data_IF_597378871467
#
_entry.id   IF_597378871467
#
_cell.length_a   1.000
_cell.length_b   1.000
_cell.length_c   1.000
_cell.angle_alpha   90.00
_cell.angle_beta   90.00
_cell.angle_gamma   90.00
#
_symmetry.space_group_name_H-M   'P 1'
#
loop_
_entity.id
_entity.type
_entity.pdbx_description
1 polymer ?
#
# COMPACT_ATOMS: atom_id res chain seq x y z
N UNK A 1 5.89 -14.43 -16.19
CA UNK A 1 6.67 -13.70 -15.37
C UNK A 1 6.96 -12.69 -16.32
N UNK A 2 7.22 -11.42 -15.61
CA UNK A 2 7.60 -10.49 -15.82
C UNK A 2 9.21 -10.46 -16.27
N UNK A 3 10.05 -9.44 -16.58
CA UNK A 3 11.51 -9.53 -16.54
C UNK A 3 12.24 -9.13 -14.96
N UNK A 4 10.80 -8.53 -14.37
CA UNK A 4 11.46 -8.05 -13.18
C UNK A 4 10.94 -9.44 -11.63
N UNK A 5 10.36 -10.08 -12.38
CA UNK A 5 9.65 -11.67 -11.95
C UNK A 5 11.14 -12.64 -11.91
N UNK A 6 12.02 -12.43 -12.83
CA UNK A 6 12.97 -13.37 -13.45
C UNK A 6 14.52 -12.63 -13.05
N UNK A 7 14.32 -11.25 -12.88
CA UNK A 7 15.17 -10.57 -12.17
C UNK A 7 16.14 -11.22 -10.70
N UNK A 8 14.64 -10.45 -10.43
CA UNK A 8 14.46 -10.94 -8.71
C UNK A 8 14.71 -12.15 -8.65
N UNK A 9 13.87 -13.22 -9.12
CA UNK A 9 14.25 -14.54 -8.85
C UNK A 9 15.86 -15.35 -9.27
N UNK A 10 16.44 -14.86 -10.10
CA UNK A 10 17.78 -14.82 -10.11
C UNK A 10 18.75 -14.26 -8.94
N UNK A 11 18.61 -13.12 -8.98
CA UNK A 11 19.63 -12.61 -7.45
C UNK A 11 18.99 -13.45 -6.34
N UNK A 12 17.72 -14.18 -5.96
CA UNK A 12 17.75 -14.71 -4.61
C UNK A 12 18.58 -15.88 -4.35
N UNK A 13 19.57 -16.73 -5.53
CA UNK A 13 20.17 -17.74 -5.16
C UNK A 13 21.32 -17.02 -4.36
N UNK A 14 21.78 -15.87 -4.13
CA UNK A 14 23.12 -15.46 -3.62
C UNK A 14 23.01 -14.23 -2.61
N UNK A 15 21.62 -13.70 -2.01
CA UNK A 15 21.44 -12.54 -1.12
C UNK A 15 20.85 -13.24 0.10
N UNK A 16 21.81 -13.67 0.96
CA UNK A 16 21.55 -13.43 2.21
C UNK A 16 21.46 -12.15 2.93
N UNK A 17 20.66 -11.23 2.40
CA UNK A 17 20.70 -9.95 3.35
C UNK A 17 19.49 -9.80 3.93
N UNK A 18 20.41 -9.64 5.24
CA UNK A 18 19.37 -9.10 6.58
C UNK A 18 18.31 -7.67 5.76
N UNK A 19 17.60 -7.54 5.69
CA UNK A 19 16.98 -6.65 5.16
C UNK A 19 16.89 -5.35 6.66
N UNK A 20 17.68 -4.18 6.65
CA UNK A 20 17.70 -3.60 7.54
C UNK A 20 15.66 -3.27 7.61
N UNK A 21 15.26 -2.90 8.74
CA UNK A 21 14.12 -2.94 8.95
C UNK A 21 13.40 -1.95 8.84
N UNK A 22 12.35 -2.33 7.23
CA UNK A 22 11.52 -1.03 6.66
C UNK A 22 10.05 -0.05 7.88
N UNK A 23 10.58 1.22 7.67
CA UNK A 23 9.69 2.04 8.88
C UNK A 23 9.00 1.83 7.84
N UNK A 24 7.40 1.20 7.62
CA UNK A 24 5.84 1.54 7.14
C UNK A 24 4.97 2.42 7.73
N UNK A 25 5.42 2.59 8.65
CA UNK A 25 4.70 4.35 9.05
C UNK A 25 4.97 4.03 10.41
N UNK A 26 5.03 5.79 10.81
CA UNK A 26 5.14 6.17 12.08
C UNK A 26 4.17 5.67 13.44
N UNK A 27 3.56 5.13 12.63
CA UNK A 27 1.89 4.15 13.76
C UNK A 27 2.29 2.84 14.19
N UNK A 28 3.22 2.37 13.30
CA UNK A 28 3.88 0.78 13.82
C UNK A 28 5.84 0.95 13.84
N UNK A 29 5.78 0.46 14.99
CA UNK A 29 7.25 -0.14 15.54
C UNK A 29 7.96 -0.89 14.96
N UNK A 30 8.61 -0.89 13.85
CA UNK A 30 9.24 -2.29 12.63
C UNK A 30 10.45 -2.55 13.05
N UNK A 31 10.98 -1.81 13.76
CA UNK A 31 12.53 -1.47 13.64
C UNK A 31 13.27 -3.02 14.23
N UNK A 32 12.34 -3.98 14.85
CA UNK A 32 12.89 -5.14 15.37
C UNK A 32 12.35 -6.32 14.75
N UNK A 33 12.04 -6.40 13.82
CA UNK A 33 11.08 -7.29 12.78
C UNK A 33 12.15 -7.55 11.53
N UNK A 34 12.06 -8.60 11.69
CA UNK A 34 13.05 -9.35 10.16
C UNK A 34 11.98 -10.05 9.09
N UNK A 35 12.47 -9.79 7.90
CA UNK A 35 11.83 -10.41 6.73
C UNK A 35 12.50 -11.90 6.74
N UNK A 36 11.54 -13.16 6.85
CA UNK A 36 12.16 -14.51 7.02
C UNK A 36 12.10 -14.99 5.53
N UNK A 37 10.86 -14.92 5.38
CA UNK A 37 10.88 -15.90 3.75
C UNK A 37 9.64 -14.23 2.96
N UNK A 38 9.85 -14.19 1.85
CA UNK A 38 8.98 -13.88 0.94
C UNK A 38 8.12 -14.75 0.42
N UNK A 39 6.94 -15.60 -0.27
CA UNK A 39 6.01 -16.63 -0.44
C UNK A 39 5.07 -16.19 -1.27
N UNK A 40 5.32 -16.39 -2.36
CA UNK A 40 4.01 -16.36 -3.74
C UNK A 40 3.55 -17.56 -3.45
N UNK A 41 2.31 -17.38 -3.42
CA UNK A 41 1.08 -18.36 -3.84
C UNK A 41 1.14 -18.66 -5.17
N UNK A 42 1.60 -19.09 -5.95
CA UNK A 42 1.33 -19.90 -7.32
C UNK A 42 0.67 -20.57 -6.92
N UNK A 43 -0.64 -20.62 -7.30
CA UNK A 43 -1.44 -21.84 -7.05
C UNK A 43 -1.95 -23.17 -6.73
N UNK A 44 -0.77 -23.75 -5.72
CA UNK A 44 -0.81 -25.04 -5.02
C UNK A 44 -0.06 -25.08 -3.70
N UNK A 45 0.42 -23.79 -3.94
CA UNK A 45 0.98 -23.58 -2.01
C UNK A 45 0.17 -23.05 -1.14
N UNK A 46 -0.24 -24.09 0.00
CA UNK A 46 -1.10 -24.37 1.08
C UNK A 46 -0.54 -23.62 2.27
N UNK A 47 -1.16 -23.01 3.65
CA UNK A 47 -0.62 -22.67 4.22
C UNK A 47 -0.22 -23.21 5.42
N UNK A 48 -0.27 -24.77 4.54
CA UNK A 48 0.54 -25.59 5.52
C UNK A 48 1.81 -25.91 5.22
N UNK A 49 2.11 -25.68 3.67
CA UNK A 49 3.77 -25.46 3.42
C UNK A 49 4.32 -24.64 3.95
N UNK A 50 3.92 -23.23 4.46
CA UNK A 50 4.48 -22.62 5.32
C UNK A 50 4.94 -22.28 6.79
N UNK A 51 4.35 -23.44 6.83
CA UNK A 51 4.19 -23.56 8.63
C UNK A 51 4.00 -24.54 9.52
N UNK A 52 5.05 -25.17 9.50
CA UNK A 52 4.92 -26.25 10.39
C UNK A 52 5.53 -26.36 11.94
N UNK A 53 4.69 -25.92 12.73
CA UNK A 53 4.89 -25.67 14.23
C UNK A 53 3.90 -26.97 14.87
N UNK A 54 4.62 -27.36 15.87
CA UNK A 54 3.67 -28.24 17.14
C UNK A 54 4.45 -27.18 18.39
N UNK A 55 3.09 -27.69 19.24
CA UNK A 55 3.37 -27.13 20.70
C UNK A 55 3.00 -25.45 20.41
N UNK A 56 1.82 -25.45 19.68
CA UNK A 56 1.50 -23.70 19.64
C UNK A 56 1.00 -22.93 21.05
N UNK A 57 1.86 -22.08 21.53
CA UNK A 57 0.94 -21.70 22.42
C UNK A 57 -0.27 -20.45 22.30
N UNK A 58 0.22 -19.11 21.62
CA UNK A 58 -0.56 -18.08 20.98
C UNK A 58 -0.88 -18.41 19.55
N UNK A 59 -1.79 -18.04 19.53
CA UNK A 59 -2.67 -18.36 17.98
C UNK A 59 -3.13 -16.60 17.65
N UNK A 60 -2.68 -15.82 16.91
CA UNK A 60 -3.69 -14.45 16.60
C UNK A 60 -3.90 -14.94 14.92
N UNK A 61 -5.22 -14.84 14.54
CA UNK A 61 -5.68 -14.56 13.22
C UNK A 61 -6.30 -13.55 13.01
N UNK A 62 -5.94 -12.42 12.12
CA UNK A 62 -6.48 -11.16 11.66
C UNK A 62 -7.47 -11.81 10.07
N UNK A 63 -8.75 -11.48 9.43
CA UNK A 63 -8.69 -11.89 8.52
C UNK A 63 -10.19 -10.58 8.02
N UNK A 64 -10.22 -10.60 6.58
CA UNK A 64 -11.38 -9.69 6.14
C UNK A 64 -12.44 -10.65 6.53
N UNK A 65 -12.55 -11.41 5.99
CA UNK A 65 -14.26 -12.37 5.43
C UNK A 65 -13.54 -13.68 6.70
N UNK A 66 -14.78 -13.98 7.31
CA UNK A 66 -15.06 -15.06 7.68
C UNK A 66 -16.13 -16.10 6.94
N UNK A 67 -15.96 -17.44 6.73
CA UNK A 67 -16.70 -17.88 6.22
C UNK A 67 -17.35 -19.00 6.53
N UNK A 68 -17.48 -19.96 6.23
CA UNK A 68 -18.60 -20.62 7.30
C UNK A 68 -17.72 -21.75 8.18
N UNK A 69 -15.97 -21.85 7.56
CA UNK A 69 -15.15 -22.61 8.30
C UNK A 69 -14.35 -21.56 7.89
N UNK A 70 -12.90 -22.03 9.01
CA UNK A 70 -11.73 -21.22 8.87
C UNK A 70 -10.54 -22.48 8.38
N UNK A 71 -9.62 -21.60 7.51
CA UNK A 71 -8.49 -22.58 6.88
C UNK A 71 -8.52 -23.97 7.75
N UNK A 72 -7.60 -25.28 7.07
CA UNK A 72 -7.42 -26.18 7.74
C UNK A 72 -5.94 -26.26 8.72
N UNK A 73 -5.26 -25.10 7.94
CA UNK A 73 -3.98 -24.79 8.56
C UNK A 73 -4.25 -24.16 10.21
N UNK A 74 -5.77 -23.75 10.36
CA UNK A 74 -5.60 -23.18 11.64
C UNK A 74 -6.27 -24.17 12.55
N UNK A 75 -7.03 -25.09 12.05
CA UNK A 75 -7.36 -26.08 12.87
C UNK A 75 -6.11 -27.05 12.94
N UNK A 76 -4.94 -27.42 12.29
CA UNK A 76 -3.98 -28.17 12.46
C UNK A 76 -3.23 -27.42 13.85
N UNK A 77 -2.73 -26.48 13.89
CA UNK A 77 -2.42 -25.81 14.86
C UNK A 77 -3.11 -25.80 16.12
N UNK A 78 -4.54 -26.09 16.32
CA UNK A 78 -5.12 -26.10 17.25
C UNK A 78 -5.01 -27.15 18.05
N UNK A 79 -5.23 -28.30 16.60
CA UNK A 79 -5.21 -29.69 16.94
C UNK A 79 -3.00 -29.79 17.91
N UNK A 80 -2.34 -28.94 17.09
CA UNK A 80 -0.77 -29.36 17.78
C UNK A 80 -0.78 -28.66 18.80
N UNK A 81 -1.37 -27.41 19.51
CA UNK A 81 -1.28 -26.77 20.44
C UNK A 81 -0.90 -27.43 21.95
N UNK A 82 -0.36 -26.29 22.36
CA UNK A 82 -0.26 -26.78 23.92
C UNK A 82 -1.71 -26.81 24.74
N UNK A 83 -1.63 -27.49 25.79
CA UNK A 83 -2.33 -27.11 27.04
C UNK A 83 -2.94 -25.77 27.24
N UNK A 84 -3.38 -25.10 27.41
CA UNK A 84 -3.63 -23.92 27.72
C UNK A 84 -3.61 -22.76 26.22
N UNK A 85 -3.62 -23.11 25.23
CA UNK A 85 -3.90 -21.94 24.31
C UNK A 85 -4.65 -20.72 23.76
N UNK A 86 -3.72 -19.81 23.47
CA UNK A 86 -4.17 -18.23 23.52
C UNK A 86 -4.91 -18.22 22.47
N UNK A 87 -6.14 -18.00 22.37
CA UNK A 87 -6.41 -17.66 20.50
C UNK A 87 -6.84 -16.91 20.30
N UNK A 88 -6.72 -15.81 19.62
CA UNK A 88 -7.14 -14.53 19.50
C UNK A 88 -7.90 -14.40 17.91
N UNK A 89 -8.98 -14.03 17.73
CA UNK A 89 -9.67 -13.54 16.39
C UNK A 89 -10.22 -12.28 15.94
N UNK A 90 -9.40 -11.79 15.06
CA UNK A 90 -10.02 -10.59 14.59
C UNK A 90 -11.06 -10.81 13.35
N UNK A 91 -11.84 -10.06 12.99
CA UNK A 91 -12.55 -9.74 11.78
C UNK A 91 -13.19 -9.05 11.16
N UNK A 92 -13.63 -8.43 10.22
CA UNK A 92 -14.70 -8.02 9.24
C UNK A 92 -15.68 -8.28 9.50
N UNK A 93 -16.64 -7.71 10.43
CA UNK A 93 -18.40 -7.84 10.15
C UNK A 93 -19.02 -6.88 9.88
N UNK A 94 -19.06 -7.61 8.39
CA UNK A 94 -19.48 -6.21 7.40
C UNK A 94 -21.28 -5.90 7.64
N UNK A 95 -21.59 -4.66 6.93
CA UNK A 95 -22.81 -4.63 7.03
C UNK A 95 -23.85 -5.08 5.69
N UNK A 96 -24.38 -6.31 6.15
CA UNK A 96 -25.44 -6.64 4.90
C UNK A 96 -27.17 -5.80 4.80
N UNK A 97 -27.24 -4.96 3.94
CA UNK A 97 -28.70 -4.68 3.90
C UNK A 97 -29.70 -5.89 2.86
N UNK A 98 -29.69 -7.06 3.56
CA UNK A 98 -30.56 -8.08 2.76
C UNK A 98 -30.17 -9.23 4.11
N UNK A 99 -31.67 -9.19 4.58
CA UNK A 99 -32.04 -10.24 5.85
C UNK A 99 -31.39 -11.46 5.20
N UNK A 100 -31.44 -12.01 4.46
CA UNK A 100 -31.17 -13.35 3.84
C UNK A 100 -29.84 -13.61 3.49
N UNK A 101 -29.11 -12.49 3.36
CA UNK A 101 -27.65 -12.49 3.34
C UNK A 101 -26.83 -12.39 4.64
N UNK A 102 -27.59 -11.66 5.15
CA UNK A 102 -27.35 -11.14 6.74
C UNK A 102 -27.28 -12.18 8.00
N UNK A 103 -28.59 -13.32 7.86
CA UNK A 103 -28.71 -14.59 8.31
C UNK A 103 -27.45 -15.97 7.62
N UNK A 104 -27.37 -15.75 6.38
CA UNK A 104 -26.61 -16.60 6.46
C UNK A 104 -25.07 -16.00 6.31
N UNK A 105 -24.25 -15.12 6.87
CA UNK A 105 -23.37 -14.68 7.04
C UNK A 105 -23.24 -14.68 8.68
N UNK A 106 -24.33 -14.55 9.36
CA UNK A 106 -23.80 -14.69 10.94
C UNK A 106 -24.23 -16.23 11.06
N UNK A 107 -25.33 -16.97 10.32
CA UNK A 107 -25.05 -18.55 10.48
C UNK A 107 -23.55 -19.17 10.26
N UNK A 108 -22.76 -18.51 9.16
CA UNK A 108 -21.42 -18.88 8.19
C UNK A 108 -20.25 -18.84 10.02
N UNK A 109 -20.40 -17.88 10.25
CA UNK A 109 -19.26 -17.39 11.51
C UNK A 109 -20.03 -18.14 13.16
N UNK A 110 -20.78 -18.39 12.79
CA UNK A 110 -21.54 -19.61 14.51
C UNK A 110 -20.97 -20.77 14.20
N UNK A 111 -20.98 -21.14 12.72
CA UNK A 111 -19.94 -22.33 12.49
C UNK A 111 -19.04 -22.74 12.83
N UNK A 112 -18.08 -21.42 12.05
CA UNK A 112 -16.99 -21.58 11.64
C UNK A 112 -16.33 -21.46 12.97
N UNK A 113 -16.87 -20.51 14.02
CA UNK A 113 -16.11 -20.81 15.41
C UNK A 113 -16.35 -21.88 16.54
N UNK A 114 -17.82 -22.52 15.94
CA UNK A 114 -18.30 -23.64 16.76
C UNK A 114 -17.12 -24.84 16.07
N UNK A 115 -16.82 -24.68 14.95
CA UNK A 115 -16.04 -25.89 14.19
C UNK A 115 -14.32 -25.72 15.33
N UNK A 116 -13.82 -24.30 15.50
CA UNK A 116 -12.47 -24.36 16.19
C UNK A 116 -12.86 -24.47 18.03
N UNK A 117 -14.06 -24.22 18.40
CA UNK A 117 -14.08 -24.38 19.95
C UNK A 117 -14.75 -25.98 20.48
N UNK A 118 -14.53 -26.96 18.99
CA UNK A 118 -14.83 -28.29 19.10
C UNK A 118 -13.67 -29.16 19.77
N UNK A 119 -12.15 -27.93 19.87
CA UNK A 119 -11.14 -28.88 20.14
C UNK A 119 -10.73 -28.92 21.40
N UNK A 120 -10.03 -29.61 22.09
CA UNK A 120 -10.11 -30.11 23.51
C UNK A 120 -9.29 -29.06 23.96
N UNK A 121 -8.06 -28.12 23.71
CA UNK A 121 -7.20 -27.17 23.83
C UNK A 121 -7.63 -25.69 23.90
N UNK A 122 -9.04 -25.19 23.70
CA UNK A 122 -9.43 -24.17 23.11
C UNK A 122 -10.43 -23.95 24.35
N UNK A 123 -10.67 -23.56 25.29
CA UNK A 123 -10.94 -22.98 27.05
C UNK A 123 -12.26 -21.52 26.22
N UNK A 124 -11.41 -20.71 25.36
CA UNK A 124 -12.00 -19.98 25.14
C UNK A 124 -11.18 -18.93 23.83
N UNK A 125 -11.73 -18.03 22.96
CA UNK A 125 -11.32 -17.33 22.03
C UNK A 125 -11.62 -15.20 22.10
N UNK A 126 -10.89 -15.20 22.26
CA UNK A 126 -10.88 -13.50 22.33
C UNK A 126 -10.90 -13.08 20.92
N UNK A 127 -12.14 -11.96 20.63
CA UNK A 127 -13.01 -11.96 19.49
C UNK A 127 -12.86 -9.82 19.16
N UNK A 128 -12.40 -9.93 18.26
CA UNK A 128 -12.35 -8.30 17.70
C UNK A 128 -13.29 -8.29 16.49
N UNK A 129 -14.44 -7.92 16.63
CA UNK A 129 -15.36 -7.91 15.16
C UNK A 129 -15.16 -6.29 14.78
N UNK A 130 -14.60 -5.93 13.66
CA UNK A 130 -15.05 -4.51 13.32
C UNK A 130 -15.38 -4.46 11.88
N UNK A 131 -16.54 -3.56 11.24
CA UNK A 131 -17.13 -3.08 10.17
C UNK A 131 -15.62 -2.79 9.09
N UNK A 132 -14.51 -2.98 9.27
CA UNK A 132 -13.84 -1.49 8.44
C UNK A 132 -12.63 -2.34 8.43
N UNK A 133 -11.98 -3.73 9.24
CA UNK A 133 -11.13 -4.20 8.95
C UNK A 133 -10.34 -5.06 7.65
N UNK A 134 -9.51 -4.87 6.75
CA UNK A 134 -9.14 -5.64 5.64
C UNK A 134 -7.72 -5.57 6.18
N UNK A 135 -7.20 -6.40 7.58
CA UNK A 135 -5.90 -7.07 8.02
C UNK A 135 -5.73 -8.29 7.49
N UNK A 136 -5.10 -8.91 7.04
CA UNK A 136 -4.94 -10.56 7.02
C UNK A 136 -3.39 -10.80 7.78
N UNK A 137 -3.27 -11.49 8.74
CA UNK A 137 -2.35 -11.77 9.45
C UNK A 137 -2.53 -12.94 10.69
N UNK A 138 -1.60 -13.85 10.73
CA UNK A 138 -1.38 -14.73 11.17
C UNK A 138 -0.21 -14.71 11.82
N UNK A 139 -0.50 -15.00 13.11
CA UNK A 139 0.43 -14.99 14.31
C UNK A 139 0.38 -16.76 14.71
N UNK A 140 1.36 -16.93 14.96
CA UNK A 140 1.95 -18.02 15.66
C UNK A 140 3.27 -18.28 16.47
N UNK A 141 3.22 -18.07 17.59
CA UNK A 141 4.14 -17.52 18.65
C UNK A 141 5.09 -16.63 18.32
N UNK A 142 6.07 -16.88 18.18
CA UNK A 142 6.82 -15.69 17.19
C UNK A 142 6.95 -15.55 15.73
N UNK A 143 6.04 -16.68 15.23
CA UNK A 143 6.24 -16.35 13.58
C UNK A 143 4.64 -15.46 13.18
N UNK A 144 5.01 -14.82 12.65
CA UNK A 144 3.72 -13.89 12.21
C UNK A 144 4.14 -13.69 10.17
N UNK A 145 3.07 -14.23 10.07
CA UNK A 145 2.46 -13.76 8.94
C UNK A 145 1.32 -13.01 8.41
N UNK A 146 1.85 -11.96 7.10
CA UNK A 146 0.82 -10.56 6.54
C UNK A 146 1.32 -10.56 5.29
N UNK A 147 0.15 -10.43 4.95
CA UNK A 147 0.21 -9.92 3.07
C UNK A 147 -1.52 -10.22 2.45
N UNK A 148 -1.38 -10.49 1.55
CA UNK A 148 -3.16 -10.31 0.96
C UNK A 148 -4.22 -11.39 1.31
N UNK A 149 -3.56 -12.73 1.40
CA UNK A 149 -4.58 -14.01 1.49
C UNK A 149 -5.24 -13.96 3.02
N UNK A 150 -6.55 -13.92 2.38
CA UNK A 150 -7.96 -13.79 3.89
C UNK A 150 -7.39 -15.85 4.45
N UNK A 151 -7.58 -15.51 5.95
CA UNK A 151 -7.79 -16.78 6.39
C UNK A 151 -8.96 -17.55 6.44
N UNK A 152 -9.56 -17.83 5.81
CA UNK A 152 -11.20 -18.50 5.86
C UNK A 152 -11.19 -19.30 4.67
N UNK A 153 -12.41 -20.40 4.52
CA UNK A 153 -12.65 -21.23 3.91
C UNK A 153 -12.54 -21.09 2.43
N UNK A 154 -12.39 -19.43 1.70
CA UNK A 154 -12.02 -19.81 0.40
C UNK A 154 -10.79 -19.41 0.12
N UNK A 155 -9.45 -19.70 1.24
CA UNK A 155 -8.14 -19.66 1.23
C UNK A 155 -7.73 -21.14 0.49
N UNK A 156 -8.41 -21.95 1.48
CA UNK A 156 -8.10 -23.79 0.96
C UNK A 156 -8.07 -24.08 -0.21
N UNK A 157 -7.57 -24.73 -1.10
CA UNK A 157 -7.68 -25.65 -2.19
C UNK A 157 -8.78 -27.37 -1.61
N UNK A 158 -9.16 -27.34 -2.13
CA UNK A 158 -10.70 -28.64 -2.18
C UNK A 158 -10.34 -29.71 -2.57
N UNK A 159 -10.10 -31.14 -2.13
CA UNK A 159 -10.10 -32.46 -3.29
C UNK A 159 -10.96 -32.54 -4.23
N UNK A 160 -12.05 -31.31 -4.47
CA UNK A 160 -12.77 -31.26 -5.94
C UNK A 160 -12.16 -30.73 -6.73
N UNK A 161 -11.03 -29.38 -6.41
CA UNK A 161 -10.44 -28.72 -6.87
C UNK A 161 -9.30 -29.65 -7.62
N UNK A 162 -8.54 -30.22 -6.74
CA UNK A 162 -7.42 -31.65 -7.47
C UNK A 162 -7.88 -31.97 -8.29
N UNK A 163 -9.66 -32.75 -8.37
CA UNK A 163 -10.08 -33.74 -9.03
C UNK A 163 -10.36 -33.39 -10.57
N UNK A 164 -10.93 -31.82 -10.47
CA UNK A 164 -11.96 -31.13 -11.41
C UNK A 164 -10.47 -30.82 -12.92
N UNK A 165 -9.47 -31.14 -12.96
CA UNK A 165 -7.96 -30.53 -14.29
C UNK A 165 -8.07 -28.94 -14.11
N UNK A 166 -7.59 -28.80 -12.71
CA UNK A 166 -6.73 -27.33 -12.53
C UNK A 166 -6.86 -26.16 -13.79
N UNK A 167 -7.32 -26.27 -15.03
CA UNK A 167 -7.30 -25.18 -16.22
C UNK A 167 -8.32 -23.79 -15.78
N UNK A 168 -9.27 -24.71 -15.17
CA UNK A 168 -10.41 -23.61 -14.56
C UNK A 168 -10.47 -23.07 -13.44
N UNK A 169 -9.07 -23.04 -12.59
CA UNK A 169 -9.06 -22.80 -11.28
C UNK A 169 -8.36 -21.46 -11.35
N UNK A 170 -9.64 -20.33 -11.28
CA UNK A 170 -9.36 -18.70 -11.52
C UNK A 170 -9.01 -18.53 -10.09
N UNK A 171 -7.92 -18.79 -9.24
CA UNK A 171 -7.79 -18.53 -8.09
C UNK A 171 -6.24 -17.18 -7.83
N UNK A 172 -6.26 -16.82 -7.07
CA UNK A 172 -5.73 -15.22 -6.78
C UNK A 172 -4.12 -15.48 -6.45
N UNK A 173 -3.38 -14.62 -7.21
CA UNK A 173 -1.84 -14.64 -6.91
C UNK A 173 -1.76 -13.98 -5.99
N UNK A 174 -1.51 -14.70 -4.64
CA UNK A 174 -1.48 -13.95 -3.12
C UNK A 174 -0.25 -13.58 -2.65
N UNK A 175 0.53 -12.79 -2.17
CA UNK A 175 1.72 -12.29 -1.67
C UNK A 175 1.83 -12.69 0.12
N UNK A 176 2.52 -13.30 0.59
CA UNK A 176 2.88 -13.63 1.65
C UNK A 176 3.78 -12.96 2.61
N UNK A 177 4.18 -12.16 3.67
CA UNK A 177 5.79 -11.90 4.17
C UNK A 177 5.68 -12.96 5.57
N UNK A 178 6.46 -13.90 5.33
CA UNK A 178 7.06 -14.38 6.67
C UNK A 178 8.05 -13.25 7.46
N UNK A 179 7.27 -13.08 8.92
CA UNK A 179 8.41 -12.31 9.80
C UNK A 179 8.69 -12.74 11.19
N UNK A 180 9.99 -12.38 11.80
CA UNK A 180 10.55 -12.83 12.63
C UNK A 180 9.89 -11.74 13.73
N UNK A 181 10.09 -12.44 15.04
CA UNK A 181 9.52 -11.54 16.56
C UNK A 181 8.24 -10.80 15.92
N UNK A 182 7.20 -11.75 15.46
CA UNK A 182 6.18 -11.46 14.94
C UNK A 182 5.16 -11.08 16.17
N UNK A 183 5.26 -11.85 17.42
CA UNK A 183 4.09 -11.38 18.41
C UNK A 183 4.29 -10.00 19.03
N UNK A 184 5.02 -9.31 18.82
CA UNK A 184 5.49 -7.71 19.23
C UNK A 184 4.38 -6.60 18.24
N UNK A 185 4.60 -7.42 16.96
CA UNK A 185 4.04 -6.60 15.98
C UNK A 185 2.42 -7.27 15.98
N UNK A 186 1.92 -8.14 15.94
CA UNK A 186 0.73 -9.09 16.08
C UNK A 186 -0.29 -8.42 17.38
N UNK A 187 0.88 -7.89 18.66
CA UNK A 187 -0.24 -7.45 19.91
C UNK A 187 -0.42 -5.85 19.27
N UNK A 188 0.53 -5.14 19.12
CA UNK A 188 0.53 -3.59 18.48
C UNK A 188 -0.53 -3.51 17.88
N UNK A 189 -1.43 -4.22 16.49
CA UNK A 189 -1.68 -4.36 15.76
C UNK A 189 -3.41 -4.65 16.17
N UNK A 190 -3.19 -5.48 17.37
CA UNK A 190 -4.20 -5.75 17.92
C UNK A 190 -4.77 -4.95 18.71
N UNK A 191 -4.03 -4.37 19.55
CA UNK A 191 -3.89 -3.19 20.73
C UNK A 191 -4.72 -2.24 19.72
N UNK A 192 -4.32 -1.78 18.95
CA UNK A 192 -4.60 -1.02 18.10
C UNK A 192 -6.10 -0.78 17.33
N UNK A 193 -6.55 -2.18 16.79
CA UNK A 193 -7.81 -2.82 16.55
C UNK A 193 -8.79 -2.68 17.65
N UNK A 194 -8.31 -3.44 18.89
CA UNK A 194 -9.54 -3.54 20.09
C UNK A 194 -9.86 -1.94 20.53
N UNK A 195 -9.12 -0.55 20.23
CA UNK A 195 -9.48 0.64 20.43
C UNK A 195 -10.20 1.37 19.01
N UNK A 196 -9.87 0.83 18.15
CA UNK A 196 -10.64 1.20 16.63
C UNK A 196 -12.17 1.59 16.83
N UNK A 197 -12.10 2.38 16.20
CA UNK A 197 -13.56 3.18 16.19
C UNK A 197 -14.73 1.88 15.24
N UNK A 198 -15.67 1.81 16.30
CA UNK A 198 -16.58 0.79 15.86
C UNK A 198 -16.07 -0.87 16.14
N UNK A 199 -15.15 -1.32 16.90
CA UNK A 199 -14.96 -2.34 17.02
C UNK A 199 -15.57 -2.47 18.18
N UNK A 200 -16.25 -3.62 18.29
CA UNK A 200 -16.46 -4.90 19.34
C UNK A 200 -16.54 -6.19 19.93
N UNK A 201 -15.71 -6.01 21.22
CA UNK A 201 -14.75 -7.17 21.51
C UNK A 201 -15.96 -8.25 22.52
N UNK A 202 -15.09 -9.60 22.38
CA UNK A 202 -16.02 -10.27 23.70
C UNK A 202 -15.12 -11.78 23.24
N UNK A 203 -15.46 -12.60 24.09
CA UNK A 203 -14.93 -14.09 24.56
C UNK A 203 -15.65 -14.87 24.27
N UNK A 204 -15.80 -15.95 23.02
CA UNK A 204 -16.16 -16.92 23.22
C UNK A 204 -15.94 -18.30 23.70
N UNK A 205 -17.00 -19.16 24.24
CA UNK A 205 -16.53 -20.88 24.67
C UNK A 205 -17.69 -21.15 23.87
N UNK A 206 -18.22 -22.72 24.19
CA UNK A 206 -19.24 -23.86 23.73
C UNK A 206 -20.18 -22.85 23.93
N UNK A 207 -20.65 -22.40 25.32
CA UNK A 207 -21.34 -22.06 25.83
C UNK A 207 -22.15 -20.92 25.61
N UNK A 208 -21.58 -20.06 24.74
CA UNK A 208 -22.07 -18.93 24.68
C UNK A 208 -21.72 -18.24 23.41
N UNK A 209 -21.25 -18.82 22.38
CA UNK A 209 -20.63 -18.62 20.61
C UNK A 209 -21.93 -17.97 20.38
N UNK A 210 -23.13 -18.22 20.17
CA UNK A 210 -24.23 -17.94 19.53
C UNK A 210 -24.47 -17.13 19.86
N UNK A 211 -24.72 -16.14 21.07
CA UNK A 211 -25.40 -15.47 22.06
C UNK A 211 -24.77 -13.72 21.17
N UNK A 212 -23.11 -14.58 21.87
CA UNK A 212 -21.86 -13.54 21.74
C UNK A 212 -21.43 -12.81 20.25
N UNK A 213 -21.65 -13.72 19.58
CA UNK A 213 -21.69 -13.40 17.75
C UNK A 213 -22.99 -13.11 17.30
N UNK A 214 -24.24 -13.12 17.55
CA UNK A 214 -25.12 -12.72 17.61
C UNK A 214 -25.18 -11.23 18.18
N UNK A 215 -24.70 -11.08 18.98
CA UNK A 215 -24.54 -9.52 19.67
C UNK A 215 -24.05 -8.76 19.09
N UNK A 216 -22.52 -9.15 18.69
CA UNK A 216 -20.88 -8.91 18.59
C UNK A 216 -22.06 -8.60 16.69
N UNK A 217 -22.50 -9.37 16.28
CA UNK A 217 -23.14 -9.25 14.62
C UNK A 217 -23.90 -7.77 14.89
N UNK A 218 -25.15 -7.46 15.51
CA UNK A 218 -26.13 -6.73 15.63
C UNK A 218 -25.69 -5.87 15.70
N UNK A 219 -24.44 -5.62 17.02
CA UNK A 219 -23.87 -4.00 17.56
C UNK A 219 -22.77 -3.96 15.94
N UNK A 220 -22.35 -4.32 15.25
CA UNK A 220 -21.24 -3.90 13.86
C UNK A 220 -22.39 -3.65 12.91
N UNK A 221 -23.32 -3.89 13.00
CA UNK A 221 -24.90 -3.83 12.14
C UNK A 221 -25.16 -2.56 12.41
N UNK A 222 -25.43 -2.16 13.79
CA UNK A 222 -26.24 -0.83 14.36
C UNK A 222 -24.82 0.72 14.48
N UNK A 223 -23.75 0.26 13.78
CA UNK A 223 -22.65 1.07 13.18
C UNK A 223 -22.79 1.19 11.80
N UNK A 224 -24.14 1.68 11.13
CA UNK A 224 -24.31 2.25 9.59
C UNK A 224 -22.75 2.99 9.63
N UNK A 225 -21.62 2.45 8.96
CA UNK A 225 -21.33 3.40 7.89
C UNK A 225 -22.26 4.40 7.56
N UNK A 226 -22.44 5.27 7.73
CA UNK A 226 -23.59 6.52 7.04
C UNK A 226 -22.56 6.70 5.79
N UNK A 227 -23.11 5.88 4.84
CA UNK A 227 -22.35 5.64 3.56
C UNK A 227 -22.94 6.81 3.18
N UNK A 228 -23.55 7.64 3.14
CA UNK A 228 -23.92 9.07 2.89
C UNK A 228 -23.13 10.14 4.46
N UNK A 229 -22.78 9.71 5.52
CA UNK A 229 -22.02 10.54 6.41
C UNK A 229 -20.58 10.62 5.94
N UNK A 230 -19.91 9.38 5.02
CA UNK A 230 -18.52 9.16 4.47
C UNK A 230 -18.58 9.34 3.32
N UNK A 231 -19.78 9.27 2.02
CA UNK A 231 -19.67 9.78 1.37
C UNK A 231 -20.25 11.51 0.79
N UNK A 232 -21.18 11.24 1.64
CA UNK A 232 -21.31 13.06 2.31
C UNK A 232 -20.48 14.02 2.63
N UNK A 233 -19.34 12.98 3.83
CA UNK A 233 -18.42 14.19 3.99
C UNK A 233 -17.52 13.36 2.50
N UNK A 234 -17.31 12.46 1.93
CA UNK A 234 -16.60 12.74 0.84
C UNK A 234 -17.01 13.53 -0.34
N UNK A 235 -18.61 13.49 -0.61
CA UNK A 235 -19.39 14.44 -1.22
C UNK A 235 -19.27 15.84 -0.85
N UNK A 236 -19.06 16.40 0.36
CA UNK A 236 -19.26 17.56 0.55
C UNK A 236 -17.97 18.35 0.74
N UNK A 237 -16.93 17.25 0.68
CA UNK A 237 -15.46 17.05 0.63
C UNK A 237 -15.48 17.86 -0.95
N UNK A 238 -16.06 16.97 -2.16
CA UNK A 238 -15.74 16.88 -3.36
C UNK A 238 -16.88 17.80 -3.78
N UNK A 239 -17.94 18.32 -2.92
CA UNK A 239 -18.74 19.98 -3.36
C UNK A 239 -17.95 20.97 -2.87
N UNK A 240 -17.19 20.84 -1.48
CA UNK A 240 -16.25 21.64 -1.16
C UNK A 240 -15.18 21.95 -2.31
N UNK A 241 -14.58 21.31 -3.01
CA UNK A 241 -13.72 20.78 -3.97
C UNK A 241 -14.16 21.78 -5.30
N UNK A 242 -15.25 21.24 -5.52
CA UNK A 242 -16.30 21.44 -6.88
C UNK A 242 -16.86 22.69 -6.84
N UNK A 243 -17.62 23.19 -5.80
CA UNK A 243 -18.82 24.60 -5.30
C UNK A 243 -17.05 25.70 -5.57
N UNK A 244 -15.80 25.71 -5.47
CA UNK A 244 -14.55 26.12 -5.03
C UNK A 244 -13.99 25.89 -6.46
N UNK A 245 -14.19 25.64 -7.30
CA UNK A 245 -13.39 25.54 -8.82
C UNK A 245 -12.32 26.56 -8.81
N UNK A 246 -12.85 27.67 -8.60
CA UNK A 246 -12.11 28.95 -8.86
C UNK A 246 -10.78 29.22 -7.72
N UNK A 247 -11.32 28.43 -6.36
CA UNK A 247 -10.56 28.64 -4.99
C UNK A 247 -9.30 27.23 -5.87
N UNK A 248 -9.63 26.23 -6.11
CA UNK A 248 -8.65 25.41 -6.85
C UNK A 248 -7.62 25.50 -7.84
N UNK A 249 -8.59 26.27 -8.83
CA UNK A 249 -7.64 26.88 -9.59
C UNK A 249 -6.40 27.98 -8.99
N UNK A 250 -7.12 28.45 -7.98
CA UNK A 250 -6.35 30.00 -7.58
C UNK A 250 -5.09 29.51 -6.67
N UNK A 251 -5.39 28.22 -5.77
CA UNK A 251 -4.57 27.36 -4.61
C UNK A 251 -3.16 26.61 -6.27
N UNK A 252 -3.88 26.46 -6.96
CA UNK A 252 -2.50 25.60 -7.94
C UNK A 252 -1.96 26.72 -8.66
N UNK A 253 -2.49 28.03 -9.15
CA UNK A 253 -1.79 28.35 -9.32
C UNK A 253 -0.20 29.26 -8.96
N UNK A 254 -0.65 29.54 -7.13
CA UNK A 254 0.17 29.90 -6.32
C UNK A 254 0.95 28.57 -6.51
N UNK A 255 0.46 27.66 -5.76
CA UNK A 255 1.83 26.57 -5.77
C UNK A 255 2.57 26.16 -7.17
N UNK A 256 2.10 26.08 -8.18
CA UNK A 256 2.90 26.06 -8.83
C UNK A 256 3.84 27.52 -9.05
N UNK A 257 3.29 28.41 -8.61
CA UNK A 257 4.45 29.83 -8.68
C UNK A 257 5.46 29.69 -7.51
N UNK A 258 4.70 28.86 -6.82
CA UNK A 258 5.76 28.80 -5.77
C UNK A 258 6.68 27.94 -5.95
N UNK A 259 6.60 26.49 -6.80
CA UNK A 259 7.38 25.37 -7.33
C UNK A 259 8.75 26.35 -8.31
N UNK A 260 8.17 27.13 -9.32
CA UNK A 260 8.54 28.00 -10.31
C UNK A 260 9.48 29.10 -9.70
N UNK A 261 9.00 29.63 -8.55
CA UNK A 261 9.84 30.49 -8.15
C UNK A 261 11.13 29.74 -7.22
N UNK A 262 10.63 28.91 -6.39
CA UNK A 262 12.22 27.86 -6.26
C UNK A 262 12.59 27.49 -7.22
N UNK A 263 12.82 26.96 -8.00
CA UNK A 263 13.54 26.96 -9.08
C UNK A 263 14.02 27.48 -10.19
N UNK A 264 13.68 29.38 -10.14
CA UNK A 264 14.61 30.20 -10.76
C UNK A 264 15.29 30.58 -9.71
N UNK A 265 15.11 30.64 -8.38
CA UNK A 265 16.17 30.74 -7.14
C UNK A 265 17.42 29.68 -6.81
N UNK A 266 16.87 29.23 -6.90
CA UNK A 266 18.11 27.64 -6.88
C UNK A 266 18.40 27.16 -8.13
N UNK A 267 17.83 27.21 -9.55
CA UNK A 267 18.79 27.12 -10.78
C UNK A 267 18.54 28.27 -11.48
N UNK A 268 19.60 28.18 -11.88
CA UNK A 268 19.91 29.33 -12.92
C UNK A 268 18.95 29.33 -13.94
N UNK A 269 17.58 29.18 -13.88
CA UNK A 269 16.95 28.74 -14.87
C UNK A 269 15.30 30.24 -14.75
N UNK A 270 15.18 30.82 -16.06
CA UNK A 270 14.32 31.60 -15.59
C UNK A 270 12.96 31.02 -16.16
N UNK A 271 12.38 30.52 -15.60
CA UNK A 271 10.52 29.76 -15.34
C UNK A 271 9.85 31.07 -15.86
N UNK A 272 9.94 32.75 -16.41
CA UNK A 272 9.07 33.30 -16.80
C UNK A 272 8.30 32.99 -17.84
N UNK A 273 8.65 32.48 -18.68
CA UNK A 273 7.84 32.19 -19.67
C UNK A 273 7.71 30.87 -19.86
N UNK A 274 7.38 29.53 -18.28
CA UNK A 274 7.37 28.47 -18.95
C UNK A 274 7.91 27.96 -19.53
N UNK A 275 8.03 26.23 -19.10
CA UNK A 275 8.08 25.50 -20.10
C UNK A 275 8.81 25.42 -21.31
N UNK A 276 8.05 26.35 -22.11
CA UNK A 276 8.35 26.54 -23.71
C UNK A 276 9.96 27.40 -23.75
N UNK A 277 10.53 27.97 -22.68
CA UNK A 277 11.82 28.33 -22.73
C UNK A 277 12.56 27.52 -22.46
N UNK A 278 12.82 26.44 -22.11
CA UNK A 278 13.28 25.60 -21.46
C UNK A 278 14.02 24.27 -22.37
N UNK A 279 15.72 24.67 -22.64
CA UNK A 279 16.15 23.40 -23.09
C UNK A 279 16.11 22.56 -22.39
N UNK A 280 16.84 21.30 -22.74
CA UNK A 280 17.46 19.69 -22.44
C UNK A 280 18.00 19.71 -21.32
N UNK A 281 19.37 20.89 -21.41
CA UNK A 281 19.81 20.69 -20.09
C UNK A 281 19.26 21.42 -18.82
N UNK A 282 18.19 22.51 -18.82
CA UNK A 282 17.25 22.93 -17.56
C UNK A 282 16.43 21.82 -17.14
N UNK A 283 15.83 21.30 -18.40
CA UNK A 283 15.10 19.87 -17.84
C UNK A 283 16.08 18.84 -17.23
N UNK A 284 17.42 18.39 -17.13
CA UNK A 284 17.87 17.50 -16.39
C UNK A 284 18.46 18.10 -15.21
N UNK A 285 18.53 19.77 -15.54
CA UNK A 285 18.99 20.14 -13.76
C UNK A 285 17.99 19.79 -12.75
N UNK A 286 16.90 20.36 -13.51
CA UNK A 286 15.79 20.05 -12.67
C UNK A 286 15.16 18.87 -12.42
N UNK A 287 15.41 17.71 -12.89
CA UNK A 287 15.38 16.40 -12.65
C UNK A 287 16.37 16.29 -11.44
N UNK A 288 17.58 16.70 -11.42
CA UNK A 288 18.64 16.43 -10.54
C UNK A 288 18.61 16.96 -9.51
N UNK A 289 17.77 17.99 -9.55
CA UNK A 289 17.06 18.91 -7.96
C UNK A 289 16.33 17.96 -7.51
N UNK A 290 15.42 17.53 -8.31
CA UNK A 290 13.89 16.60 -7.93
C UNK A 290 14.16 15.70 -7.24
N UNK A 291 15.34 14.52 -7.87
CA UNK A 291 15.41 13.30 -7.30
C UNK A 291 16.80 13.39 -6.59
N UNK A 292 17.66 14.14 -6.58
CA UNK A 292 19.29 14.19 -5.78
C UNK A 292 19.56 15.39 -5.18
N UNK A 293 18.45 16.29 -4.64
CA UNK A 293 18.72 17.46 -3.59
C UNK A 293 17.39 17.62 -2.78
N UNK A 294 16.25 17.06 -2.87
CA UNK A 294 15.39 16.81 -2.45
C UNK A 294 14.85 17.92 -0.95
N UNK A 295 16.23 17.21 0.15
CA UNK A 295 16.00 18.31 1.47
C UNK A 295 16.06 19.49 1.34
N UNK A 296 16.05 19.99 0.56
CA UNK A 296 16.70 21.83 0.62
C UNK A 296 14.91 22.52 -0.13
N UNK A 297 14.81 21.90 -1.19
CA UNK A 297 13.97 22.47 -2.33
C UNK A 297 12.60 22.69 -1.80
N UNK A 298 11.92 21.35 -1.36
CA UNK A 298 10.57 21.41 -0.62
C UNK A 298 10.69 22.16 0.55
N UNK A 299 11.12 22.17 1.59
CA UNK A 299 11.32 23.32 2.17
C UNK A 299 11.07 24.78 1.85
N UNK A 300 11.82 25.31 0.82
CA UNK A 300 12.46 26.39 0.25
C UNK A 300 10.39 26.84 -0.71
N UNK A 301 10.01 25.40 -1.50
CA UNK A 301 9.01 25.82 -2.06
C UNK A 301 7.69 26.50 -1.06
N UNK A 302 7.71 25.21 0.35
CA UNK A 302 6.82 26.05 0.91
C UNK A 302 7.01 26.89 1.61
N UNK A 303 8.08 27.35 1.86
CA UNK A 303 8.41 28.79 2.54
C UNK A 303 8.31 29.81 0.96
N UNK A 304 7.73 29.75 0.38
CA UNK A 304 7.23 30.55 -0.69
C UNK A 304 5.87 30.47 -1.23
N UNK A 305 5.54 29.10 -0.28
CA UNK A 305 3.99 29.60 -0.31
C UNK A 305 3.39 30.94 0.65
N UNK A 306 3.34 31.66 0.19
CA UNK A 306 2.78 33.42 1.22
C UNK A 306 1.39 32.95 1.52
N UNK A 307 0.73 32.37 1.34
CA UNK A 307 -0.60 31.96 1.23
C UNK A 307 -1.11 31.08 2.20
N UNK A 308 -0.30 29.92 2.89
CA UNK A 308 -0.36 29.03 3.91
C UNK A 308 -0.73 29.97 5.16
N UNK A 309 -1.71 29.26 5.46
CA UNK A 309 -2.13 29.81 7.03
C UNK A 309 -1.40 28.80 8.11
N UNK A 310 -0.63 29.80 9.05
CA UNK A 310 0.64 29.42 9.82
C UNK A 310 -0.19 28.34 11.16
N UNK A 311 -1.01 27.49 10.92
CA UNK A 311 -1.90 27.31 12.29
C UNK A 311 -1.19 25.72 12.58
N UNK A 312 -0.58 24.64 12.02
CA UNK A 312 -0.23 23.93 12.64
C UNK A 312 1.55 22.99 12.00
N UNK A 313 2.24 22.56 12.30
CA UNK A 313 3.54 22.06 11.08
C UNK A 313 2.83 20.75 10.63
N UNK A 314 2.58 21.01 9.63
CA UNK A 314 1.94 19.90 8.23
C UNK A 314 3.54 19.85 7.53
N UNK A 315 4.68 20.49 7.37
CA UNK A 315 5.42 20.54 6.57
C UNK A 315 6.14 18.96 6.53
N UNK A 316 6.09 18.07 7.40
CA UNK A 316 6.81 16.73 7.04
C UNK A 316 5.60 16.17 5.98
N UNK A 317 4.20 16.09 6.18
CA UNK A 317 3.58 15.81 5.64
C UNK A 317 3.13 16.01 3.78
N UNK A 318 3.66 17.41 3.78
CA UNK A 318 3.29 17.87 2.20
C UNK A 318 4.90 17.66 1.54
N UNK A 319 5.90 17.38 2.50
CA UNK A 319 7.34 17.22 1.60
C UNK A 319 7.16 15.43 1.56
N UNK A 320 5.96 14.95 2.30
CA UNK A 320 6.41 13.52 1.96
C UNK A 320 5.54 13.23 0.51
N UNK A 321 4.20 14.02 0.24
CA UNK A 321 3.44 14.21 -0.45
C UNK A 321 4.05 14.30 -2.29
N UNK A 322 4.74 15.89 -2.16
CA UNK A 322 5.41 15.92 -2.92
C UNK A 322 7.21 14.84 -3.82
N UNK A 323 7.48 14.12 -2.57
CA UNK A 323 8.48 13.42 -2.75
C UNK A 323 7.35 12.01 -2.78
N UNK A 324 6.70 11.19 -2.86
CA UNK A 324 5.89 10.40 -3.10
C UNK A 324 5.71 10.91 -4.85
N UNK A 325 5.00 11.71 -5.37
CA UNK A 325 4.89 12.16 -6.91
C UNK A 325 6.16 12.38 -7.43
N UNK A 326 7.20 12.68 -7.13
CA UNK A 326 8.56 12.68 -7.71
C UNK A 326 9.05 11.37 -7.90
N UNK A 327 8.93 10.27 -6.78
CA UNK A 327 9.13 9.30 -6.90
C UNK A 327 8.61 7.75 -7.60
N UNK A 328 6.95 8.15 -8.15
CA UNK A 328 6.27 7.40 -8.99
C UNK A 328 6.26 8.34 -10.32
N UNK A 329 6.54 9.23 -10.79
CA UNK A 329 7.08 10.50 -12.17
C UNK A 329 8.62 10.20 -13.06
N UNK A 330 9.01 10.02 -11.75
CA UNK A 330 10.49 10.62 -12.12
C UNK A 330 11.87 9.22 -11.86
N UNK A 331 11.55 8.29 -11.73
CA UNK A 331 11.97 7.17 -11.04
C UNK A 331 12.80 6.26 -12.19
N UNK A 332 12.28 6.52 -13.25
CA UNK A 332 12.94 5.33 -14.07
C UNK A 332 13.50 6.19 -15.17
N UNK A 333 13.67 7.31 -15.30
CA UNK A 333 13.67 8.41 -16.30
C UNK A 333 15.31 8.27 -16.31
N UNK A 334 16.30 8.20 -17.34
CA UNK A 334 17.54 8.49 -17.36
C UNK A 334 17.77 9.76 -18.27
N UNK A 335 18.55 10.64 -18.15
CA UNK A 335 19.31 11.88 -19.04
C UNK A 335 20.82 11.94 -19.34
N UNK A 336 21.55 11.11 -18.57
CA UNK A 336 22.73 10.86 -18.76
C UNK A 336 22.78 9.82 -20.81
N UNK A 337 23.54 11.14 -21.37
CA UNK A 337 23.36 11.10 -22.65
C UNK A 337 24.11 9.69 -23.06
N UNK A 338 25.25 8.98 -22.18
CA UNK A 338 25.95 7.97 -22.47
C UNK A 338 25.02 6.47 -22.77
N UNK A 339 24.27 6.31 -21.13
CA UNK A 339 23.17 5.42 -20.71
C UNK A 339 22.38 5.71 -22.04
N UNK A 340 21.61 6.95 -22.35
CA UNK A 340 20.36 6.93 -23.58
C UNK A 340 21.22 6.22 -24.80
N UNK A 341 22.40 6.37 -25.33
CA UNK A 341 22.83 5.93 -26.40
C UNK A 341 23.50 4.44 -26.39
N UNK A 342 23.81 4.04 -25.23
CA UNK A 342 23.36 2.73 -24.84
C UNK A 342 22.15 1.86 -25.45
N UNK A 343 21.66 2.02 -24.37
CA UNK A 343 20.33 1.64 -24.83
C UNK A 343 19.65 1.53 -25.94
N UNK A 344 19.81 2.83 -26.70
CA UNK A 344 19.82 2.82 -28.28
C UNK A 344 19.93 1.63 -29.40
N UNK A 345 21.51 1.92 -28.83
CA UNK A 345 22.53 1.07 -29.64
C UNK A 345 21.89 -0.52 -29.43
N UNK A 346 21.76 -1.30 -27.92
CA UNK A 346 21.20 -2.27 -27.58
C UNK A 346 19.45 -2.86 -28.78
N UNK A 347 18.94 -1.72 -29.02
CA UNK A 347 18.00 -1.30 -29.86
C UNK A 347 18.36 -2.11 -31.31
N UNK A 348 19.71 -2.00 -31.99
CA UNK A 348 20.14 -2.16 -33.57
C UNK A 348 18.83 -1.51 -34.82
N UNK A 349 18.31 -0.25 -33.88
CA UNK A 349 17.59 0.25 -35.21
C UNK A 349 18.51 0.58 -36.37
N UNK A 350 19.51 0.90 -36.52
CA UNK A 350 20.72 1.04 -37.56
C UNK A 350 21.60 0.35 -36.92
N UNK A 351 22.81 0.48 -37.96
CA UNK A 351 24.39 0.28 -38.17
C UNK A 351 25.26 0.71 -37.68
N UNK A 352 24.93 0.99 -36.14
CA UNK A 352 25.71 2.00 -35.60
C UNK A 352 26.79 1.56 -34.53
N UNK A 353 27.15 0.31 -35.20
CA UNK A 353 28.09 -0.77 -34.15
C UNK A 353 29.62 0.33 -34.17
N UNK A 354 30.35 0.19 -32.67
CA UNK A 354 31.61 0.33 -32.51
C UNK A 354 32.57 -0.32 -33.45
N UNK A 355 33.15 0.27 -35.06
CA UNK A 355 33.88 -0.45 -35.38
C UNK A 355 35.10 -1.43 -34.52
N UNK A 356 35.68 -2.44 -35.47
CA UNK A 356 36.85 -2.78 -34.62
C UNK A 356 37.86 -2.56 -33.75
N UNK A 357 37.89 -1.25 -34.83
CA UNK A 357 38.67 0.06 -34.95
C UNK A 357 38.59 1.20 -33.34
N UNK A 358 37.52 0.64 -32.31
CA UNK A 358 37.16 1.13 -31.63
C UNK A 358 36.81 3.00 -31.81
N UNK A 359 36.73 3.20 -33.31
CA UNK A 359 35.87 4.68 -33.30
C UNK A 359 34.37 4.13 -33.84
N UNK A 360 33.70 4.43 -33.19
CA UNK A 360 32.25 5.34 -33.02
C UNK A 360 31.93 5.45 -34.06
N UNK A 361 30.70 4.84 -34.85
CA UNK A 361 29.87 5.00 -35.51
C UNK A 361 29.21 6.38 -35.65
N UNK A 362 28.50 7.55 -36.35
CA UNK A 362 27.80 8.08 -35.61
C UNK A 362 26.44 7.57 -36.00
N UNK A 363 25.15 8.03 -35.04
CA UNK A 363 23.79 7.54 -35.00
C UNK A 363 23.38 7.88 -36.15
N UNK A 364 22.52 6.65 -36.78
CA UNK A 364 21.76 6.73 -38.43
C UNK A 364 20.38 7.56 -38.03
N UNK A 365 19.68 7.81 -39.20
CA UNK A 365 18.62 8.24 -38.68
C UNK A 365 17.21 7.94 -37.83
N UNK A 366 17.06 6.31 -37.65
CA UNK A 366 16.54 5.76 -36.80
C UNK A 366 17.05 5.79 -35.27
N UNK A 367 18.14 6.11 -35.18
CA UNK A 367 18.79 6.03 -33.44
C UNK A 367 19.06 7.26 -33.21
N UNK A 368 19.04 8.62 -34.16
CA UNK A 368 18.73 9.94 -33.79
C UNK A 368 17.29 10.56 -33.49
N UNK A 369 16.18 9.58 -34.32
CA UNK A 369 15.07 10.02 -34.05
C UNK A 369 14.10 9.04 -32.87
N UNK A 370 15.14 7.92 -32.08
CA UNK A 370 14.85 7.23 -30.63
C UNK A 370 15.19 8.12 -29.94
N UNK A 371 16.42 8.59 -30.00
CA UNK A 371 17.31 9.53 -28.86
C UNK A 371 16.40 11.00 -28.86
N UNK A 372 15.71 11.47 -29.77
CA UNK A 372 15.18 12.38 -29.83
C UNK A 372 13.92 12.54 -29.10
N UNK A 373 13.41 11.27 -29.50
CA UNK A 373 11.78 10.83 -29.16
C UNK A 373 11.71 10.55 -27.37
N UNK A 374 12.70 10.12 -27.03
CA UNK A 374 13.02 9.76 -25.59
C UNK A 374 13.49 10.84 -25.08
N UNK A 375 14.38 12.25 -25.65
CA UNK A 375 14.70 13.12 -24.84
C UNK A 375 13.70 14.06 -24.71
N UNK A 376 12.50 14.14 -25.84
CA UNK A 376 10.91 14.67 -25.59
C UNK A 376 10.03 14.10 -24.35
N UNK A 377 10.31 12.80 -24.26
CA UNK A 377 9.47 11.98 -23.51
C UNK A 377 9.98 12.45 -22.17
N UNK A 378 11.21 12.55 -21.62
CA UNK A 378 12.05 12.75 -20.51
C UNK A 378 11.80 14.01 -20.10
N UNK A 379 11.12 15.30 -20.84
CA UNK A 379 11.22 16.27 -20.80
C UNK A 379 9.61 16.61 -19.89
N UNK A 380 8.94 16.06 -21.04
CA UNK A 380 7.43 15.44 -20.97
C UNK A 380 7.12 15.46 -19.79
N UNK A 381 7.38 14.31 -18.90
CA UNK A 381 7.41 13.40 -17.78
C UNK A 381 7.81 14.40 -16.58
N UNK A 382 9.25 15.24 -16.55
CA UNK A 382 9.38 16.57 -15.58
C UNK A 382 8.71 17.42 -15.77
N UNK A 383 7.65 18.08 -17.09
CA UNK A 383 6.50 19.02 -16.60
C UNK A 383 5.25 18.57 -15.74
N UNK A 384 5.19 16.89 -16.45
CA UNK A 384 4.14 16.40 -15.64
C UNK A 384 4.00 16.25 -14.15
N UNK A 385 5.27 15.94 -13.58
CA UNK A 385 5.06 15.55 -12.09
C UNK A 385 5.85 16.61 -11.52
N UNK A 386 5.46 18.45 -11.71
CA UNK A 386 5.85 19.14 -11.58
C UNK A 386 4.28 19.66 -11.48
N UNK A 387 3.43 18.93 -12.17
CA UNK A 387 2.20 19.99 -11.98
C UNK A 387 1.55 18.22 -11.55
N UNK A 388 1.86 17.38 -11.34
CA UNK A 388 1.13 16.11 -10.57
C UNK A 388 1.17 16.52 -9.21
N UNK A 389 2.80 16.82 -9.17
CA UNK A 389 2.92 17.99 -7.12
C UNK A 389 2.44 19.03 -6.76
N UNK A 390 2.07 19.89 -8.00
CA UNK A 390 1.05 20.74 -7.37
C UNK A 390 -0.45 20.37 -7.06
N UNK A 391 -0.74 19.24 -7.83
CA UNK A 391 -1.97 19.01 -7.89
C UNK A 391 -2.39 18.49 -6.21
N UNK A 392 -1.36 17.46 -5.93
CA UNK A 392 -1.41 17.08 -5.15
C UNK A 392 -1.21 17.66 -3.61
N UNK A 393 -0.49 19.00 -3.75
CA UNK A 393 -0.18 19.62 -2.61
C UNK A 393 -1.53 20.83 -2.76
N UNK A 394 -2.36 20.87 -3.97
CA UNK A 394 -3.58 21.83 -3.95
C UNK A 394 -4.34 20.64 -3.01
N UNK A 395 -4.56 19.93 -3.18
CA UNK A 395 -5.40 18.77 -2.50
C UNK A 395 -5.41 19.04 -1.17
N UNK A 396 -3.96 18.83 -0.90
CA UNK A 396 -3.63 18.84 0.94
C UNK A 396 -3.97 20.30 1.43
N UNK A 397 -3.83 21.36 0.50
CA UNK A 397 -4.02 21.81 1.43
C UNK A 397 -5.61 22.50 1.63
N UNK A 398 -6.52 21.88 0.61
CA UNK A 398 -7.73 22.31 0.71
C UNK A 398 -8.77 21.70 1.71
N UNK A 399 -8.14 20.12 1.59
CA UNK A 399 -8.57 18.89 2.90
C UNK A 399 -8.23 19.76 3.95
N UNK A 400 -7.21 20.26 4.55
CA UNK A 400 -6.68 20.75 5.80
C UNK A 400 -7.01 22.17 6.18
N UNK A 401 -7.54 22.82 5.35
CA UNK A 401 -8.22 24.77 5.36
C UNK A 401 -6.88 25.01 5.59
N UNK A 402 -5.51 24.64 4.91
CA UNK A 402 -4.32 25.40 5.59
C UNK A 402 -4.01 26.76 4.74
N UNK A 403 -5.09 27.50 4.10
CA UNK A 403 -4.77 28.01 2.87
C UNK A 403 -5.48 29.74 3.31
N UNK A 404 -4.77 30.95 3.59
CA UNK A 404 -5.33 32.10 3.98
C UNK A 404 -6.27 32.64 2.89
N UNK A 405 -5.97 32.40 1.80
CA UNK A 405 -7.16 33.04 0.23
C UNK A 405 -8.50 32.85 0.72
N UNK A 406 -8.84 31.94 1.35
CA UNK A 406 -10.59 31.71 1.69
C UNK A 406 -10.61 32.66 2.75
N UNK A 407 -9.91 33.47 3.69
CA UNK A 407 -10.16 34.34 4.57
C UNK A 407 -10.86 35.25 4.39
N UNK A 408 -11.08 35.75 3.05
CA UNK A 408 -11.30 37.54 2.67
C UNK A 408 -12.83 37.25 2.60
N UNK A 409 -14.19 36.62 2.76
CA UNK A 409 -15.27 36.38 2.32
C UNK A 409 -16.11 36.84 3.79
N UNK A 410 -15.77 37.65 4.82
CA UNK A 410 -16.78 38.32 5.40
C UNK A 410 -17.43 39.69 5.53
#
# INVERSE_FOLDING_TARGET
>A
MSKIARHAYEEYETSQTAFEGFKLSDEFDFSNVTIKDVLFRETYVDARHLIKKSKVSTLTVMTYIVGDRFPNVIHDFIENAEDGLTLNVAFCCEYVNNAKKDKKQLDGLIKAFEGILAYKHVDSIEIIANPHTHIKLLQCDDDLFVGSMNFSSTSEDTKASEDEKHYKNHRNYELMLHLGSGHKLATCIWDKLYLAEGSVTGTLNENNVTQVLTCIHKQCQRIPFDVNSAREKRLDIEKRIDDGIEDKLLIKEATAKAIYHTLDDMLTISMFNGFESLDYDDYMMIYDLLVGDTDLFWPDVLANCQFLEETENHEGDLISIAQEEVGNTLFDLTFEEEIIHENIREDKLDCDFILASGEEIPFGENSEDAKKKQMNQNQECVQRCLDDVADALTKYFIEHHLCKIKAKQN
#
